data_IF_665617719939
#
_entry.id   IF_665617719939
#
_cell.length_a   1.000
_cell.length_b   1.000
_cell.length_c   1.000
_cell.angle_alpha   90.00
_cell.angle_beta   90.00
_cell.angle_gamma   90.00
#
_symmetry.space_group_name_H-M   'P 1'
#
loop_
_entity.id
_entity.type
_entity.pdbx_description
1 polymer ?
#
# COMPACT_ATOMS: atom_id res chain seq x y z
N UNK A 1 16.74 -7.96 19.95
CA UNK A 1 16.70 -7.35 18.54
C UNK A 1 15.96 -8.01 17.66
N UNK A 2 14.94 -7.98 17.72
CA UNK A 2 14.15 -8.76 16.52
C UNK A 2 14.17 -8.11 15.21
N UNK A 3 15.19 -8.85 14.61
CA UNK A 3 15.67 -8.52 13.15
C UNK A 3 14.14 -9.50 12.47
N UNK A 4 13.54 -8.78 11.84
CA UNK A 4 12.50 -9.45 11.03
C UNK A 4 12.98 -9.72 9.72
N UNK A 5 13.66 -10.42 9.53
CA UNK A 5 14.25 -10.56 8.45
C UNK A 5 13.60 -10.97 7.28
N UNK A 6 12.72 -10.37 6.44
CA UNK A 6 11.66 -10.04 5.39
C UNK A 6 12.58 -9.61 4.25
N UNK A 7 12.81 -10.82 3.86
CA UNK A 7 13.31 -10.85 2.10
C UNK A 7 12.51 -10.28 1.23
N UNK A 8 10.93 -10.08 1.42
CA UNK A 8 10.35 -9.26 0.92
C UNK A 8 9.07 -8.83 1.88
N UNK A 9 9.27 -7.34 1.12
CA UNK A 9 8.30 -6.14 2.07
C UNK A 9 7.25 -6.50 0.41
N UNK A 10 6.05 -6.96 0.88
CA UNK A 10 4.35 -6.92 0.08
C UNK A 10 3.49 -5.38 0.67
N UNK A 11 3.31 -4.68 0.08
CA UNK A 11 2.21 -3.73 0.45
C UNK A 11 0.95 -4.05 -0.51
N UNK A 12 0.00 -3.92 0.46
CA UNK A 12 -1.47 -4.43 0.22
C UNK A 12 -2.49 -3.13 0.04
N UNK A 13 -3.35 -3.01 -1.04
CA UNK A 13 -4.00 -1.57 -0.64
C UNK A 13 -5.20 -2.09 -0.12
N UNK A 14 -6.05 -1.01 0.75
CA UNK A 14 -6.97 -1.61 0.90
C UNK A 14 -8.28 -1.54 -0.43
N UNK A 15 -9.22 -2.25 -0.27
CA UNK A 15 -10.69 -2.69 -0.92
C UNK A 15 -11.93 -2.10 -0.34
N UNK A 16 -12.70 -1.32 -1.10
CA UNK A 16 -13.50 -0.97 -0.75
C UNK A 16 -14.86 -1.85 -1.05
N UNK A 17 -15.30 -2.98 -0.46
CA UNK A 17 -16.29 -3.70 -1.55
C UNK A 17 -17.82 -3.76 -1.13
N UNK A 18 -18.66 -3.86 -1.93
CA UNK A 18 -19.89 -3.35 -1.99
C UNK A 18 -20.43 -3.92 -0.61
N UNK A 19 -21.38 -3.43 0.07
CA UNK A 19 -21.70 -4.17 1.66
C UNK A 19 -20.93 -4.46 2.84
N UNK A 20 -19.79 -3.67 2.88
CA UNK A 20 -19.02 -3.86 4.18
C UNK A 20 -18.83 -2.65 4.71
N UNK A 21 -18.49 -3.05 5.97
CA UNK A 21 -18.24 -1.84 7.06
C UNK A 21 -17.38 -0.83 6.02
N UNK A 22 -16.39 -0.60 5.64
CA UNK A 22 -15.73 0.20 4.96
C UNK A 22 -16.65 1.06 4.08
N UNK A 23 -17.33 0.52 3.23
CA UNK A 23 -18.45 1.33 2.12
C UNK A 23 -19.20 2.37 3.00
N UNK A 24 -20.06 1.41 3.81
CA UNK A 24 -20.63 2.13 4.89
C UNK A 24 -20.10 3.20 6.01
N UNK A 25 -19.05 2.90 6.44
CA UNK A 25 -18.12 4.38 6.49
C UNK A 25 -17.89 5.28 5.64
N UNK A 26 -17.57 4.93 4.43
CA UNK A 26 -16.78 6.06 3.64
C UNK A 26 -17.29 7.18 3.64
N UNK A 27 -18.32 7.81 3.73
CA UNK A 27 -18.82 9.49 4.59
C UNK A 27 -17.65 9.93 5.54
N UNK A 28 -17.59 9.19 6.68
CA UNK A 28 -17.35 9.63 8.02
C UNK A 28 -15.33 9.10 7.56
N UNK A 29 -15.00 8.65 7.05
CA UNK A 29 -13.49 8.64 6.92
C UNK A 29 -13.24 9.25 4.97
N UNK A 30 -13.91 9.63 4.45
CA UNK A 30 -13.94 10.15 3.21
C UNK A 30 -12.97 9.52 2.36
N UNK A 31 -13.80 8.07 2.09
CA UNK A 31 -13.08 7.12 1.49
C UNK A 31 -13.48 7.74 0.06
N UNK A 32 -12.26 7.93 -0.97
CA UNK A 32 -12.24 7.91 -2.32
C UNK A 32 -11.61 6.35 -2.66
N UNK A 33 -12.68 5.38 -3.59
CA UNK A 33 -11.98 4.58 -3.93
C UNK A 33 -12.06 4.22 -5.49
N UNK A 34 -12.06 3.59 -6.08
CA UNK A 34 -12.13 3.45 -7.37
C UNK A 34 -13.89 2.85 -7.69
N UNK A 35 -14.64 3.42 -8.72
CA UNK A 35 -15.68 2.87 -8.68
C UNK A 35 -16.15 1.68 -9.37
N UNK A 36 -15.10 1.23 -10.21
CA UNK A 36 -14.78 -0.32 -10.90
C UNK A 36 -13.91 -1.21 -10.10
N UNK A 37 -13.83 -2.72 -10.05
CA UNK A 37 -12.99 -3.43 -9.71
C UNK A 37 -11.82 -3.08 -10.02
N UNK A 38 -10.57 -3.61 -9.23
CA UNK A 38 -10.69 -3.43 -7.84
C UNK A 38 -11.40 -2.69 -6.36
N UNK A 39 -12.36 -1.75 -6.97
CA UNK A 39 -12.55 -0.98 -5.79
C UNK A 39 -11.44 -0.44 -4.99
N UNK A 40 -9.74 0.03 -5.36
CA UNK A 40 -9.18 0.51 -4.52
C UNK A 40 -9.02 2.03 -3.92
N UNK A 41 -8.45 1.94 -2.73
CA UNK A 41 -8.96 3.24 -2.11
C UNK A 41 -7.93 4.07 -2.68
N UNK A 42 -8.16 5.43 -3.24
CA UNK A 42 -7.30 6.36 -3.52
C UNK A 42 -7.19 7.30 -2.95
N UNK A 43 -7.81 7.99 -1.70
CA UNK A 43 -7.44 8.47 -1.02
C UNK A 43 -8.15 8.37 0.63
N UNK A 44 -7.82 8.78 1.62
CA UNK A 44 -8.93 9.29 2.33
C UNK A 44 -8.44 10.41 3.03
N UNK A 45 -9.29 10.52 4.04
CA UNK A 45 -8.78 11.99 4.93
C UNK A 45 -8.02 11.76 5.61
N UNK A 46 -7.40 10.93 6.27
CA UNK A 46 -6.35 10.98 7.04
C UNK A 46 -4.75 10.92 5.69
N UNK A 47 -5.05 10.43 4.37
CA UNK A 47 -4.01 10.38 3.60
C UNK A 47 -4.68 11.04 1.88
N UNK A 48 -3.68 11.73 1.42
CA UNK A 48 -3.96 12.51 0.34
C UNK A 48 -3.46 11.65 -0.73
N UNK A 49 -4.09 11.45 -1.92
CA UNK A 49 -4.10 11.08 -3.18
C UNK A 49 -2.55 10.97 -3.21
N UNK A 50 -1.30 11.99 -3.00
CA UNK A 50 -0.39 12.05 -3.54
C UNK A 50 0.48 10.81 -2.55
N UNK A 51 -0.03 10.97 -1.75
CA UNK A 51 0.32 9.98 -0.88
C UNK A 51 0.26 8.60 -0.92
N UNK A 52 -0.79 8.26 -1.26
CA UNK A 52 -1.24 6.75 -1.87
C UNK A 52 -0.48 6.79 -2.96
N UNK A 53 -0.36 7.88 -3.75
CA UNK A 53 0.48 7.00 -5.43
C UNK A 53 2.06 6.72 -4.79
N UNK A 54 2.39 8.05 -3.73
CA UNK A 54 4.03 7.40 -3.46
C UNK A 54 4.36 5.95 -2.76
N UNK A 55 3.05 5.68 -2.10
CA UNK A 55 3.36 4.54 -1.93
C UNK A 55 2.99 3.15 -2.49
N UNK A 56 2.00 3.72 -4.33
CA UNK A 56 1.88 2.70 -4.56
C UNK A 56 3.32 2.66 -5.75
N UNK A 57 4.02 3.66 -6.14
CA UNK A 57 5.18 3.54 -6.27
C UNK A 57 6.32 3.12 -5.59
N UNK A 58 6.38 3.06 -4.32
CA UNK A 58 7.02 2.30 -3.43
C UNK A 58 6.55 1.02 -3.31
N UNK A 59 5.95 0.41 -2.92
CA UNK A 59 5.16 -0.87 -3.31
C UNK A 59 5.95 -1.21 -4.77
N UNK A 60 6.15 -1.01 -6.02
CA UNK A 60 6.39 -1.35 -7.14
C UNK A 60 7.75 -1.46 -7.42
N UNK A 61 8.96 -0.49 -6.65
CA UNK A 61 10.09 -0.57 -6.28
C UNK A 61 10.42 -1.59 -5.39
N UNK A 62 9.45 -2.12 -3.96
CA UNK A 62 9.97 -2.87 -3.52
C UNK A 62 9.94 -4.54 -3.83
N UNK A 63 8.66 -4.76 -5.06
CA UNK A 63 8.87 -6.08 -5.56
C UNK A 63 9.69 -6.04 -6.47
N UNK A 64 10.21 -5.16 -7.22
CA UNK A 64 11.05 -4.99 -8.20
C UNK A 64 12.89 -5.32 -7.42
N UNK A 65 12.57 -4.92 -5.99
CA UNK A 65 13.98 -5.33 -5.15
C UNK A 65 14.06 -5.84 -4.39
N UNK A 66 13.05 -6.49 -4.92
CA UNK A 66 13.05 -8.25 -3.86
C UNK A 66 12.84 -9.16 -5.33
N UNK A 67 12.82 -9.12 -6.25
CA UNK A 67 13.06 -9.60 -7.45
C UNK A 67 14.07 -9.51 -7.81
N UNK A 68 14.82 -8.84 -7.75
CA UNK A 68 16.55 -8.56 -8.20
C UNK A 68 17.03 -9.22 -6.72
N UNK A 69 18.65 -10.07 -7.38
CA UNK A 69 19.40 -10.07 -6.58
C UNK A 69 19.85 -8.81 -5.26
N UNK A 70 20.04 -7.74 -5.99
CA UNK A 70 20.44 -6.05 -5.88
C UNK A 70 20.03 -6.11 -4.14
N UNK A 71 19.27 -6.79 -3.57
CA UNK A 71 18.80 -5.98 -2.07
C UNK A 71 19.72 -7.11 -0.80
N UNK A 72 20.89 -7.90 -1.45
CA UNK A 72 22.07 -8.22 -0.35
C UNK A 72 22.91 -6.97 -0.05
N UNK A 73 22.60 -5.94 -0.67
CA UNK A 73 23.88 -4.57 -0.15
C UNK A 73 23.57 -3.34 0.53
N UNK A 74 22.04 -2.72 0.64
CA UNK A 74 22.05 -1.48 0.58
C UNK A 74 20.88 -1.50 1.99
N UNK A 75 21.43 -2.71 2.97
CA UNK A 75 20.92 -2.84 4.32
C UNK A 75 22.10 -3.08 5.24
N UNK A 76 23.33 -3.52 4.64
CA UNK A 76 24.83 -2.92 4.92
C UNK A 76 24.99 -2.10 5.51
N UNK A 77 24.65 -0.96 4.78
CA UNK A 77 25.10 0.90 5.48
C UNK A 77 24.33 1.71 6.20
N UNK A 78 23.65 1.18 6.77
CA UNK A 78 23.40 1.82 8.04
C UNK A 78 23.50 1.38 9.55
#
# INVERSE_FOLDING_TARGET
>A
MYDLGADMLQLGFLKVLPGTQMNSQQHEHDLRYMDEPPYEILATKYMPYKDMQLLKRLENVFDQTGNTDYFTNTLKML
#
